data_IF_945691438660
#
_entry.id   IF_945691438660
#
_cell.length_a   1.000
_cell.length_b   1.000
_cell.length_c   1.000
_cell.angle_alpha   90.00
_cell.angle_beta   90.00
_cell.angle_gamma   90.00
#
_symmetry.space_group_name_H-M   'P 1'
#
loop_
_entity.id
_entity.type
_entity.pdbx_description
1 polymer ?
#
# COMPACT_ATOMS: atom_id res chain seq x y z
N UNK A 1 -54.17 -8.83 -46.19
CA UNK A 1 -54.00 -9.75 -46.22
C UNK A 1 -52.62 -10.01 -46.51
N UNK A 2 -51.84 -11.46 -45.23
CA UNK A 2 -50.43 -11.86 -45.47
C UNK A 2 -50.42 -13.08 -46.45
N UNK A 3 -48.99 -12.64 -47.49
CA UNK A 3 -48.77 -13.85 -48.17
C UNK A 3 -47.13 -13.82 -47.47
N UNK A 4 -46.59 -14.97 -47.78
CA UNK A 4 -45.11 -14.84 -47.68
C UNK A 4 -44.37 -14.65 -48.93
N UNK A 5 -43.67 -13.43 -48.85
CA UNK A 5 -42.39 -13.67 -50.08
C UNK A 5 -41.51 -14.52 -50.15
N UNK A 6 -40.46 -14.94 -51.27
CA UNK A 6 -39.58 -15.85 -50.90
C UNK A 6 -38.53 -14.69 -52.16
N UNK A 7 -37.26 -14.96 -51.05
CA UNK A 7 -36.37 -14.76 -52.50
C UNK A 7 -34.89 -15.90 -51.88
N UNK A 8 -34.29 -16.49 -53.03
CA UNK A 8 -33.07 -16.68 -52.63
C UNK A 8 -31.99 -16.67 -53.53
N UNK A 9 -30.82 -16.22 -53.54
CA UNK A 9 -29.69 -16.02 -54.53
C UNK A 9 -29.93 -15.31 -55.48
N UNK A 10 -29.29 -14.67 -55.67
CA UNK A 10 -28.12 -14.92 -57.06
C UNK A 10 -27.25 -14.21 -56.66
N UNK A 11 -25.81 -14.17 -57.16
CA UNK A 11 -24.93 -14.51 -58.24
C UNK A 11 -24.10 -13.46 -58.78
N UNK A 12 -23.24 -12.78 -58.44
CA UNK A 12 -21.95 -13.17 -59.06
C UNK A 12 -21.32 -12.74 -60.02
N UNK A 13 -19.98 -11.77 -59.45
CA UNK A 13 -19.16 -11.87 -60.73
C UNK A 13 -17.76 -10.82 -60.30
N UNK A 14 -16.99 -11.65 -59.24
CA UNK A 14 -15.36 -11.90 -60.10
C UNK A 14 -14.37 -11.04 -60.46
N UNK A 15 -13.48 -11.40 -60.41
CA UNK A 15 -11.78 -11.04 -60.67
C UNK A 15 -11.11 -10.39 -59.39
N UNK A 16 -10.12 -10.96 -58.85
CA UNK A 16 -9.14 -11.67 -59.13
C UNK A 16 -8.12 -12.55 -58.63
N UNK A 17 -7.91 -14.06 -58.61
CA UNK A 17 -6.87 -14.66 -58.68
C UNK A 17 -5.61 -14.22 -58.32
N UNK A 18 -4.89 -14.85 -57.46
CA UNK A 18 -3.16 -15.55 -56.98
C UNK A 18 -3.41 -17.01 -56.59
N UNK A 19 -2.62 -17.74 -56.62
CA UNK A 19 -2.80 -19.28 -56.40
C UNK A 19 -2.18 -19.72 -55.17
N UNK A 20 -2.98 -20.82 -54.58
CA UNK A 20 -2.70 -21.51 -53.43
C UNK A 20 -1.38 -22.48 -53.66
N UNK A 21 -0.43 -22.80 -53.01
CA UNK A 21 0.84 -23.50 -52.92
C UNK A 21 1.04 -23.89 -51.45
N UNK A 22 0.72 -25.10 -51.35
CA UNK A 22 0.54 -25.73 -50.38
C UNK A 22 1.65 -26.35 -49.32
N UNK A 23 2.66 -25.57 -48.76
CA UNK A 23 3.96 -26.73 -48.22
C UNK A 23 3.55 -26.45 -46.67
N UNK A 24 4.25 -27.89 -45.92
CA UNK A 24 4.09 -27.29 -44.75
C UNK A 24 5.00 -26.76 -43.90
N UNK A 25 4.58 -25.59 -42.69
CA UNK A 25 5.51 -25.40 -42.05
C UNK A 25 4.77 -25.63 -40.41
N UNK A 26 5.16 -26.21 -39.66
CA UNK A 26 4.87 -26.73 -38.45
C UNK A 26 4.34 -25.27 -37.84
N UNK A 27 3.60 -25.44 -36.49
CA UNK A 27 2.94 -24.60 -35.41
C UNK A 27 4.01 -24.56 -34.53
N UNK A 28 5.15 -23.71 -34.83
CA UNK A 28 5.77 -23.08 -33.31
C UNK A 28 5.21 -21.61 -33.22
N UNK A 29 5.24 -22.04 -32.03
CA UNK A 29 4.49 -21.27 -31.10
C UNK A 29 4.75 -20.45 -30.53
N UNK A 30 5.05 -18.98 -30.43
CA UNK A 30 5.59 -18.20 -30.20
C UNK A 30 4.92 -17.72 -28.97
N UNK A 31 5.41 -18.41 -27.47
CA UNK A 31 5.13 -17.88 -26.67
C UNK A 31 5.64 -16.36 -26.08
N UNK A 32 4.44 -15.54 -26.24
CA UNK A 32 4.71 -14.02 -25.52
C UNK A 32 5.20 -14.17 -24.42
N UNK A 33 6.92 -14.28 -24.19
CA UNK A 33 7.15 -13.68 -23.13
C UNK A 33 7.04 -12.32 -23.10
N UNK A 34 5.61 -11.76 -22.36
CA UNK A 34 5.74 -10.49 -21.57
C UNK A 34 6.97 -10.27 -20.68
N UNK A 35 8.04 -9.64 -20.64
CA UNK A 35 8.95 -9.39 -20.17
C UNK A 35 8.12 -8.51 -19.32
N UNK A 36 7.89 -8.79 -17.74
CA UNK A 36 7.53 -7.82 -16.82
C UNK A 36 8.27 -6.78 -16.87
N UNK A 37 7.94 -5.63 -16.74
CA UNK A 37 8.32 -4.36 -16.80
C UNK A 37 9.36 -4.43 -15.13
N UNK A 38 10.45 -4.14 -15.03
CA UNK A 38 10.94 -4.02 -13.66
C UNK A 38 10.52 -3.36 -12.88
N UNK A 39 10.38 -3.84 -11.75
CA UNK A 39 9.89 -3.46 -10.41
C UNK A 39 9.40 -2.04 -10.18
N UNK A 40 8.78 -1.01 -10.42
CA UNK A 40 9.37 -0.17 -10.18
C UNK A 40 9.56 1.02 -9.13
N UNK A 41 10.97 1.39 -8.87
CA UNK A 41 11.22 1.30 -7.39
C UNK A 41 10.41 2.73 -6.94
N UNK A 42 9.60 2.83 -6.26
CA UNK A 42 8.91 4.16 -6.16
C UNK A 42 9.43 5.13 -5.07
N UNK A 43 9.54 6.09 -6.05
CA UNK A 43 10.32 7.32 -5.19
C UNK A 43 9.46 7.84 -4.17
N UNK A 44 9.90 9.10 -3.10
CA UNK A 44 8.96 9.48 -2.78
C UNK A 44 7.70 10.38 -3.18
N UNK A 45 8.54 11.05 -4.03
CA UNK A 45 7.73 11.93 -5.06
C UNK A 45 6.24 10.75 -5.64
N UNK A 46 6.93 9.30 -5.98
CA UNK A 46 5.87 8.37 -6.88
C UNK A 46 4.78 7.92 -5.76
N UNK A 47 5.04 8.41 -4.47
CA UNK A 47 4.32 8.10 -3.84
C UNK A 47 3.60 8.92 -3.31
N UNK A 48 3.75 10.27 -3.15
CA UNK A 48 3.26 11.82 -2.82
C UNK A 48 2.51 11.88 -4.28
N UNK A 49 2.88 11.67 -5.22
CA UNK A 49 1.97 11.73 -6.59
C UNK A 49 0.68 10.86 -6.40
N UNK A 50 0.94 9.26 -5.96
CA UNK A 50 -0.45 7.91 -5.46
C UNK A 50 -1.20 8.56 -4.33
N UNK A 51 -0.71 9.34 -3.54
CA UNK A 51 -1.33 10.00 -2.21
C UNK A 51 -2.27 11.25 -2.50
N UNK A 52 -1.67 11.88 -3.72
CA UNK A 52 -2.38 13.32 -4.08
C UNK A 52 -3.59 12.99 -4.72
N UNK A 53 -3.34 11.70 -5.99
CA UNK A 53 -4.22 10.84 -6.53
C UNK A 53 -5.78 10.25 -5.89
N UNK A 54 -5.26 10.40 -4.24
CA UNK A 54 -6.43 9.36 -3.76
C UNK A 54 -6.78 11.02 -3.21
N UNK A 55 -7.17 12.05 -3.11
CA UNK A 55 -6.98 12.85 -2.17
C UNK A 55 -6.76 12.61 -0.61
N UNK A 56 -5.63 12.00 -0.86
CA UNK A 56 -5.30 12.12 0.56
C UNK A 56 -4.42 13.03 1.32
N UNK A 57 -3.82 13.78 2.47
CA UNK A 57 -3.23 14.30 3.50
C UNK A 57 -1.83 13.37 3.52
N UNK A 58 -1.47 11.86 3.94
CA UNK A 58 -0.69 10.88 4.38
C UNK A 58 -1.05 9.87 3.80
N UNK A 59 -0.02 9.12 3.01
CA UNK A 59 0.12 7.90 2.87
C UNK A 59 0.22 7.25 4.45
N UNK A 60 0.17 5.54 4.19
CA UNK A 60 0.60 5.04 5.70
C UNK A 60 0.87 3.96 5.06
N UNK A 61 2.20 2.96 5.68
CA UNK A 61 2.49 1.58 5.44
C UNK A 61 3.02 1.18 6.95
N UNK A 62 2.11 -0.64 6.65
CA UNK A 62 2.82 -1.80 7.73
C UNK A 62 3.77 -2.19 7.19
N UNK A 63 4.90 -2.42 8.62
CA UNK A 63 6.01 -2.37 8.23
C UNK A 63 6.70 -3.84 8.63
N UNK A 64 5.46 -4.75 9.19
CA UNK A 64 6.00 -5.66 10.07
C UNK A 64 5.88 -5.77 11.43
N UNK A 65 5.99 -6.89 12.13
CA UNK A 65 6.04 -6.87 13.86
C UNK A 65 7.60 -6.46 14.04
N UNK A 66 8.10 -6.03 15.14
CA UNK A 66 9.01 -5.16 15.40
C UNK A 66 9.28 -4.43 17.04
N UNK A 67 10.23 -5.62 17.82
CA UNK A 67 10.45 -5.03 19.06
C UNK A 67 11.44 -4.18 19.18
N UNK A 68 11.68 -2.83 19.39
CA UNK A 68 12.49 -2.10 19.62
C UNK A 68 13.12 -1.97 20.72
N UNK A 69 12.92 -3.42 21.62
CA UNK A 69 13.52 -3.39 22.86
C UNK A 69 14.99 -4.64 22.78
N UNK A 70 14.85 -5.05 21.70
CA UNK A 70 15.51 -6.15 21.07
C UNK A 70 16.19 -6.10 19.94
N UNK A 71 15.80 -5.55 18.79
CA UNK A 71 16.00 -5.38 17.44
C UNK A 71 16.50 -4.38 17.31
N UNK A 72 17.00 -3.65 16.35
CA UNK A 72 17.58 -2.19 16.07
C UNK A 72 16.89 -2.09 14.13
N UNK A 73 16.42 -1.03 14.33
CA UNK A 73 15.13 -0.59 13.32
C UNK A 73 15.91 -0.66 12.10
N UNK A 74 17.37 -0.35 11.20
CA UNK A 74 18.07 -0.50 10.34
C UNK A 74 18.27 -1.46 9.48
N UNK A 75 18.59 -2.39 11.21
CA UNK A 75 18.79 -4.24 10.59
C UNK A 75 17.08 -4.91 10.00
N UNK A 76 16.54 -4.66 10.88
CA UNK A 76 14.56 -5.05 11.01
C UNK A 76 14.41 -4.22 9.22
N UNK A 77 14.49 -2.89 9.11
CA UNK A 77 14.54 -2.70 7.46
C UNK A 77 15.00 -3.32 6.38
N UNK A 78 16.50 -3.63 7.07
CA UNK A 78 16.86 -4.95 5.82
C UNK A 78 16.81 -6.29 5.40
N UNK A 79 16.24 -6.64 6.73
CA UNK A 79 15.48 -7.88 6.61
C UNK A 79 14.45 -8.17 6.19
N UNK A 80 13.66 -7.18 5.94
CA UNK A 80 12.25 -6.90 5.26
C UNK A 80 12.42 -6.75 4.12
N UNK A 81 13.04 -6.84 3.50
CA UNK A 81 13.64 -6.40 1.62
C UNK A 81 13.19 -4.87 0.94
N UNK A 82 12.46 -3.91 1.67
CA UNK A 82 11.99 -3.05 1.97
C UNK A 82 12.21 -2.35 0.73
N UNK A 83 13.71 -1.96 0.96
CA UNK A 83 14.15 -0.96 -0.36
C UNK A 83 14.01 -1.17 -1.75
N UNK A 84 13.74 -2.24 -2.52
CA UNK A 84 13.20 -2.57 -3.90
C UNK A 84 11.53 -2.29 -4.06
N UNK A 85 10.81 -1.86 -2.63
CA UNK A 85 9.38 -1.39 -3.10
C UNK A 85 9.45 -0.39 -2.21
N UNK A 86 9.84 0.34 -1.46
CA UNK A 86 10.03 1.61 -0.31
C UNK A 86 10.98 2.30 -0.37
N UNK A 87 11.69 2.76 -1.83
CA UNK A 87 13.27 3.01 -2.03
C UNK A 87 13.96 4.43 -1.32
N UNK A 88 12.55 5.15 -0.89
CA UNK A 88 12.50 6.19 0.21
C UNK A 88 13.17 5.97 1.44
N UNK A 89 12.52 5.03 2.01
CA UNK A 89 12.66 4.21 3.19
C UNK A 89 14.65 4.47 3.81
N UNK A 90 15.16 4.57 2.46
CA UNK A 90 16.50 4.73 2.66
C UNK A 90 17.03 6.15 2.82
N UNK A 91 16.49 6.99 3.22
CA UNK A 91 16.83 8.43 3.23
C UNK A 91 15.45 8.93 4.34
N UNK A 92 14.58 8.31 4.58
CA UNK A 92 14.01 8.69 6.23
C UNK A 92 14.69 8.66 7.30
N UNK A 93 14.77 9.75 8.43
CA UNK A 93 15.52 9.94 9.51
C UNK A 93 15.35 9.16 10.69
N UNK A 94 15.39 7.93 10.40
CA UNK A 94 15.57 7.25 11.44
C UNK A 94 15.38 7.29 12.74
N UNK A 95 15.85 8.80 13.36
CA UNK A 95 15.40 8.99 14.69
C UNK A 95 13.66 9.97 14.79
N UNK A 96 13.90 9.91 14.35
CA UNK A 96 11.64 10.04 13.80
C UNK A 96 11.14 9.04 13.97
N UNK A 97 11.44 8.86 14.79
CA UNK A 97 10.20 7.47 15.41
C UNK A 97 9.41 7.75 16.89
N UNK A 98 8.29 8.21 16.68
CA UNK A 98 7.59 7.47 18.10
C UNK A 98 7.56 6.21 18.30
N UNK A 99 7.58 6.02 20.30
CA UNK A 99 7.95 4.75 20.07
C UNK A 99 7.06 4.42 21.51
N UNK A 100 6.10 3.85 22.10
CA UNK A 100 5.79 3.43 23.46
C UNK A 100 6.61 2.13 23.70
N UNK A 101 6.44 1.78 24.96
CA UNK A 101 7.10 0.61 26.02
C UNK A 101 7.05 -0.62 25.56
N UNK A 102 5.70 -0.72 24.93
CA UNK A 102 5.07 -2.38 24.40
C UNK A 102 4.82 -2.01 23.39
N UNK A 103 4.26 -3.25 22.18
CA UNK A 103 3.52 -2.98 21.44
C UNK A 103 4.60 -3.12 19.88
N UNK A 104 4.39 -3.85 19.01
CA UNK A 104 5.12 -4.69 18.27
C UNK A 104 5.09 -4.15 16.91
N UNK A 105 3.59 -3.23 16.76
CA UNK A 105 3.23 -2.45 14.87
C UNK A 105 4.26 -1.69 14.85
N UNK A 106 5.11 -1.97 13.04
CA UNK A 106 5.96 -1.11 12.68
C UNK A 106 5.09 -0.29 11.83
N UNK A 107 5.16 1.20 11.67
CA UNK A 107 4.54 1.92 10.88
C UNK A 107 5.42 2.98 10.06
N UNK A 108 5.25 3.27 8.73
CA UNK A 108 6.27 4.95 8.33
C UNK A 108 4.79 5.72 8.07
N UNK A 109 4.82 6.61 7.99
CA UNK A 109 3.82 7.90 7.49
C UNK A 109 4.77 8.59 6.58
N UNK A 110 3.79 8.90 5.69
CA UNK A 110 4.90 9.76 4.22
C UNK A 110 3.86 10.84 4.91
N UNK A 111 3.93 12.05 4.69
CA UNK A 111 3.04 13.23 4.25
C UNK A 111 3.21 13.60 3.04
N UNK A 112 2.41 14.40 2.52
CA UNK A 112 2.25 15.25 1.06
C UNK A 112 3.00 16.60 1.38
N UNK A 113 3.96 17.38 0.89
CA UNK A 113 4.44 18.51 1.08
C UNK A 113 3.83 19.76 1.56
N UNK A 114 4.08 20.25 2.47
CA UNK A 114 3.57 21.02 3.26
C UNK A 114 2.20 20.53 3.94
N UNK A 115 2.24 19.65 4.27
CA UNK A 115 1.45 18.75 5.09
C UNK A 115 1.95 18.95 6.48
N UNK A 116 1.11 19.57 7.40
CA UNK A 116 1.65 19.57 8.77
C UNK A 116 1.01 18.46 9.54
N UNK A 117 2.10 17.61 10.35
CA UNK A 117 1.59 16.43 11.01
C UNK A 117 1.98 16.20 12.57
N UNK A 118 1.09 15.99 13.18
CA UNK A 118 1.37 16.41 15.06
C UNK A 118 0.83 14.99 15.20
N UNK A 119 1.99 14.05 16.00
CA UNK A 119 1.77 12.82 16.43
C UNK A 119 0.97 12.85 17.79
N UNK A 120 -0.13 12.57 18.80
CA UNK A 120 0.06 12.32 20.19
C UNK A 120 -0.26 11.39 20.69
N UNK A 121 -0.05 10.83 21.54
CA UNK A 121 -0.56 9.62 22.64
C UNK A 121 -2.23 9.70 22.10
N UNK A 122 -2.56 8.04 21.75
CA UNK A 122 -3.91 8.12 22.14
C UNK A 122 -4.43 7.28 23.78
N UNK A 123 -5.52 8.16 23.97
CA UNK A 123 -6.02 8.12 25.62
C UNK A 123 -7.72 7.76 25.64
N UNK A 124 -8.29 7.14 26.26
CA UNK A 124 -9.55 7.02 26.49
C UNK A 124 -10.00 8.35 26.93
N UNK A 125 -11.19 8.87 27.34
CA UNK A 125 -11.68 10.33 28.15
C UNK A 125 -12.03 9.63 29.17
N UNK A 126 -12.19 10.58 30.31
CA UNK A 126 -12.59 10.02 31.25
C UNK A 126 -13.69 8.84 32.48
N UNK A 127 -14.68 9.15 30.95
CA UNK A 127 -15.57 8.26 31.02
C UNK A 127 -15.28 6.63 30.46
N UNK A 128 -13.85 6.33 29.46
CA UNK A 128 -14.06 5.20 29.05
C UNK A 128 -14.31 5.09 27.61
N UNK A 129 -15.08 5.97 27.03
CA UNK A 129 -15.92 5.79 25.69
C UNK A 129 -15.56 6.59 24.55
N UNK A 130 -14.84 7.48 24.53
CA UNK A 130 -14.19 8.18 23.13
C UNK A 130 -12.62 7.78 23.16
N UNK A 131 -11.64 8.02 22.18
CA UNK A 131 -10.65 8.69 21.88
C UNK A 131 -10.31 9.89 22.05
N UNK A 132 -8.84 10.21 22.74
CA UNK A 132 -8.77 11.37 23.03
C UNK A 132 -7.32 11.45 23.02
N UNK A 133 -7.04 12.98 22.69
CA UNK A 133 -4.94 13.03 22.51
C UNK A 133 -5.15 13.62 23.85
N UNK A 134 -3.73 12.72 23.69
CA UNK A 134 -2.80 12.87 25.59
C UNK A 134 -1.56 13.81 24.53
N UNK A 135 -0.35 13.66 25.37
CA UNK A 135 0.87 14.31 25.06
C UNK A 135 1.15 14.01 23.39
N UNK A 136 1.48 15.64 23.31
CA UNK A 136 2.27 15.57 21.75
C UNK A 136 3.46 14.56 21.72
N UNK A 137 3.86 14.07 20.86
CA UNK A 137 5.26 13.18 20.98
C UNK A 137 5.68 13.47 19.52
N UNK A 138 5.67 14.05 18.48
CA UNK A 138 6.22 13.97 17.51
C UNK A 138 5.66 15.30 16.42
N UNK A 139 6.55 16.00 15.92
CA UNK A 139 5.56 16.95 14.65
C UNK A 139 6.73 16.65 13.22
N UNK A 140 5.91 16.97 11.99
CA UNK A 140 6.65 16.85 10.88
C UNK A 140 6.25 18.08 10.06
N UNK A 141 6.37 18.17 8.82
CA UNK A 141 5.94 19.10 7.91
C UNK A 141 6.56 18.58 6.61
N UNK A 142 5.53 17.76 6.02
CA UNK A 142 6.09 17.06 4.57
C UNK A 142 7.09 15.56 4.46
N UNK A 143 7.84 15.92 5.68
CA UNK A 143 9.02 14.64 6.12
C UNK A 143 8.27 13.41 6.89
N UNK A 144 8.99 12.43 6.50
CA UNK A 144 8.42 11.35 6.97
C UNK A 144 9.03 10.69 8.18
N UNK A 145 8.40 9.71 8.85
CA UNK A 145 8.59 9.08 10.54
C UNK A 145 7.90 7.88 10.66
N UNK A 146 8.57 7.57 11.54
CA UNK A 146 8.41 6.09 12.09
C UNK A 146 7.05 5.78 13.07
N UNK A 147 6.29 4.87 13.17
CA UNK A 147 5.86 4.62 14.27
C UNK A 147 5.97 3.50 15.04
N UNK A 148 6.09 3.15 16.44
CA UNK A 148 6.08 1.82 16.54
C UNK A 148 5.62 1.35 18.23
N UNK A 149 4.38 0.98 17.92
CA UNK A 149 3.92 0.35 19.49
C UNK A 149 2.70 -0.80 18.87
N UNK A 150 1.27 -0.07 19.44
CA UNK A 150 -0.19 -0.58 18.96
C UNK A 150 -0.26 -2.08 20.27
N UNK A 151 0.10 -1.82 21.04
CA UNK A 151 -0.06 -3.32 22.00
C UNK A 151 -1.62 -3.35 22.09
N UNK A 152 -2.07 -2.92 21.67
CA UNK A 152 -4.05 -2.99 21.70
C UNK A 152 -4.54 -3.12 20.45
N UNK A 153 -5.32 -4.20 19.95
CA UNK A 153 -6.55 -3.99 19.02
C UNK A 153 -7.62 -2.89 18.92
N UNK A 154 -7.77 -3.09 20.05
CA UNK A 154 -8.93 -1.91 20.23
C UNK A 154 -8.37 -0.67 21.20
N UNK A 155 -6.95 -0.35 21.88
CA UNK A 155 -7.27 0.59 21.80
C UNK A 155 -6.06 1.19 21.49
N UNK A 156 -5.69 2.10 20.00
CA UNK A 156 -4.18 2.33 19.38
C UNK A 156 -3.59 3.21 20.62
N UNK A 157 -2.42 2.91 20.25
CA UNK A 157 -1.52 3.89 20.90
C UNK A 157 -1.70 5.86 20.49
N UNK A 158 -1.15 5.46 19.45
CA UNK A 158 -1.45 7.04 18.80
C UNK A 158 -2.45 7.70 17.82
N UNK A 159 -2.76 8.89 17.89
CA UNK A 159 -3.31 9.54 16.87
C UNK A 159 -2.31 10.93 16.33
N UNK A 160 -2.38 10.27 15.02
CA UNK A 160 -1.93 11.11 14.23
C UNK A 160 -2.96 12.16 13.44
N UNK A 161 -2.46 13.76 13.50
CA UNK A 161 -3.08 14.47 13.13
C UNK A 161 -2.64 15.33 12.14
N UNK A 162 -3.13 15.53 10.89
CA UNK A 162 -2.31 15.67 9.65
C UNK A 162 -3.24 16.94 9.20
N UNK A 163 -2.70 18.41 8.62
CA UNK A 163 -3.39 19.25 8.51
C UNK A 163 -2.70 19.87 7.06
N UNK A 164 -3.34 20.59 5.72
CA UNK A 164 -3.33 21.52 4.96
C UNK A 164 -4.38 22.00 5.10
N UNK A 165 -4.38 23.28 4.33
CA UNK A 165 -5.21 24.59 3.36
C UNK A 165 -6.86 24.40 4.18
N UNK A 166 -6.40 24.35 5.51
CA UNK A 166 -8.10 24.08 6.43
C UNK A 166 -8.72 22.43 6.42
N UNK A 167 -7.90 21.52 5.43
CA UNK A 167 -8.25 20.16 5.67
C UNK A 167 -7.64 19.86 7.03
N UNK A 168 -8.04 18.71 7.66
CA UNK A 168 -7.55 18.11 8.88
C UNK A 168 -7.87 16.84 8.74
N UNK A 169 -7.48 15.89 8.73
CA UNK A 169 -7.53 14.10 9.03
C UNK A 169 -7.04 13.55 10.53
N UNK A 170 -7.70 13.43 11.32
CA UNK A 170 -7.41 12.30 12.39
C UNK A 170 -7.27 11.18 12.14
N UNK A 171 -6.45 10.22 12.57
CA UNK A 171 -5.70 8.87 11.92
C UNK A 171 -5.31 8.10 13.43
N UNK A 172 -5.30 6.98 13.43
CA UNK A 172 -5.10 6.08 14.81
C UNK A 172 -4.69 4.93 13.76
N UNK A 173 -3.07 4.64 13.27
CA UNK A 173 -2.40 3.52 12.63
C UNK A 173 -3.01 2.27 13.87
N UNK A 174 -3.70 0.82 12.59
CA UNK A 174 -3.89 -0.22 13.17
C UNK A 174 -4.04 -1.22 12.32
N UNK A 175 -3.31 -2.54 12.58
CA UNK A 175 -4.37 -3.79 11.62
C UNK A 175 -6.12 -3.55 11.76
N UNK A 176 -6.12 -3.95 10.66
CA UNK A 176 -7.94 -4.73 11.35
C UNK A 176 -7.82 -6.32 11.55
N UNK A 177 -8.19 -6.33 12.73
CA UNK A 177 -8.72 -7.82 13.26
C UNK A 177 -9.18 -9.11 12.30
N UNK A 178 -9.89 -8.23 11.10
CA UNK A 178 -10.96 -8.82 10.20
C UNK A 178 -9.37 -9.33 9.05
N UNK A 179 -8.56 -9.01 8.78
CA UNK A 179 -8.05 -9.55 7.45
C UNK A 179 -6.70 -9.56 6.96
N UNK A 180 -6.09 -8.20 8.68
CA UNK A 180 -4.87 -8.08 8.82
C UNK A 180 -4.22 -7.28 8.01
N UNK A 181 -5.10 -6.31 7.47
CA UNK A 181 -4.63 -5.03 6.73
C UNK A 181 -4.76 -3.86 7.45
N UNK A 182 -4.11 -2.67 7.37
CA UNK A 182 -4.11 -1.48 7.53
C UNK A 182 -5.49 -0.77 7.51
N UNK A 183 -6.27 -0.17 8.40
CA UNK A 183 -7.37 0.28 9.06
C UNK A 183 -7.87 1.71 8.59
N UNK A 184 -7.61 1.61 7.30
CA UNK A 184 -7.91 3.16 6.32
C UNK A 184 -9.31 3.10 6.52
N UNK A 185 -10.19 3.30 7.45
CA UNK A 185 -11.44 3.70 7.59
C UNK A 185 -11.94 5.23 7.34
N UNK A 186 -10.84 5.94 7.51
CA UNK A 186 -11.14 7.58 7.71
C UNK A 186 -10.59 8.16 5.84
N UNK A 187 -11.64 9.14 5.86
CA UNK A 187 -11.10 10.15 4.52
C UNK A 187 -10.04 10.56 4.81
N UNK A 188 -9.23 10.51 3.46
CA UNK A 188 -7.90 11.61 3.26
C UNK A 188 -6.58 10.52 4.09
N UNK A 189 -6.90 9.99 4.36
CA UNK A 189 -5.80 8.33 4.14
C UNK A 189 -5.60 7.60 3.16
N UNK A 190 -4.13 7.37 2.97
CA UNK A 190 -3.81 6.25 2.03
C UNK A 190 -3.18 4.91 2.31
N UNK A 191 -3.35 3.64 2.10
CA UNK A 191 -3.20 2.18 2.41
C UNK A 191 -1.83 2.69 1.34
N UNK A 192 -0.42 3.00 1.51
CA UNK A 192 0.88 2.50 0.55
C UNK A 192 1.94 1.21 1.23
N UNK A 193 0.89 -0.10 1.64
CA UNK A 193 1.40 -0.98 2.41
C UNK A 193 1.41 -1.84 1.20
N UNK A 194 2.76 -2.36 0.82
CA UNK A 194 3.34 -3.48 -0.22
C UNK A 194 2.99 -4.81 0.19
N UNK A 195 1.50 -5.14 0.53
CA UNK A 195 1.14 -6.53 0.80
C UNK A 195 1.42 -8.04 -0.02
N UNK A 196 1.83 -7.24 -1.69
CA UNK A 196 1.44 -8.08 -2.87
C UNK A 196 2.83 -9.15 -2.96
N UNK A 197 3.85 -8.93 -1.78
CA UNK A 197 5.02 -9.52 -1.40
C UNK A 197 5.42 -9.74 -0.15
N UNK A 198 4.50 -9.20 1.11
CA UNK A 198 4.33 -9.90 2.22
C UNK A 198 3.91 -10.96 2.65
N UNK A 199 3.38 -11.91 1.75
CA UNK A 199 2.70 -13.11 1.54
C UNK A 199 3.78 -14.10 1.39
N UNK A 200 4.61 -13.98 0.96
CA UNK A 200 5.98 -14.48 0.87
C UNK A 200 6.44 -15.30 1.92
N UNK A 201 6.84 -14.23 3.39
CA UNK A 201 7.19 -14.22 4.32
C UNK A 201 6.72 -14.50 5.25
N UNK A 202 4.79 -14.57 5.49
CA UNK A 202 4.22 -15.09 5.87
C UNK A 202 3.72 -16.50 5.55
N UNK A 203 4.16 -17.02 4.71
CA UNK A 203 3.54 -18.71 4.69
C UNK A 203 4.78 -19.71 4.77
N UNK A 204 5.92 -18.77 4.74
CA UNK A 204 7.53 -19.83 4.58
C UNK A 204 8.24 -20.45 6.05
N UNK A 205 7.61 -19.77 7.44
CA UNK A 205 7.59 -20.08 8.73
C UNK A 205 6.73 -21.57 9.08
N UNK A 206 5.54 -21.29 8.41
CA UNK A 206 4.86 -23.07 8.17
C UNK A 206 5.28 -23.93 7.71
N UNK A 207 6.28 -24.06 6.85
CA UNK A 207 6.46 -25.35 5.96
C UNK A 207 7.75 -25.93 6.59
N UNK A 208 8.91 -26.00 7.44
CA UNK A 208 9.55 -26.89 8.34
C UNK A 208 9.60 -27.26 9.35
N UNK A 209 8.05 -27.13 9.54
CA UNK A 209 7.84 -28.05 10.73
C UNK A 209 6.84 -29.42 10.92
N UNK A 210 7.14 -30.17 9.75
CA UNK A 210 6.76 -31.49 9.70
C UNK A 210 7.93 -32.84 9.31
#
# INVERSE_FOLDING_TARGET
>A
MKRLFVMLMALVLVISMTACGNTKKDNEEEEETTEEAPPVAYSIESYREEIAGKDALIGVAYLGSFDHTTGELIEFLNVQEYWDQMIFLENVDTSKICRVDFGYELYVVLPLEGVSVTVYECKLDEEGATLKKGKELLKSDGEPFFLNGNVSDIIPDFIVVAEKDGKTVEYSPRLSLKNGLLEVAVENVHDITPYGKMSDFIYSEQTEAN
#
